data_IF_935887049301
#
_entry.id   IF_935887049301
#
_cell.length_a   1.000
_cell.length_b   1.000
_cell.length_c   1.000
_cell.angle_alpha   90.00
_cell.angle_beta   90.00
_cell.angle_gamma   90.00
#
_symmetry.space_group_name_H-M   'P 1'
#
loop_
_entity.id
_entity.type
_entity.pdbx_description
1 polymer ?
#
# COMPACT_ATOMS: atom_id res chain seq x y z
N UNK A 1 26.79 6.57 11.62
CA UNK A 1 25.58 5.82 12.28
C UNK A 1 24.26 5.80 10.90
N UNK A 2 24.18 3.95 10.09
CA UNK A 2 23.49 4.29 9.00
C UNK A 2 22.15 4.06 10.00
N UNK A 3 20.69 4.67 9.32
CA UNK A 3 19.44 4.77 10.08
C UNK A 3 19.46 2.86 10.02
N UNK A 4 18.45 2.32 10.44
CA UNK A 4 17.98 0.77 10.78
C UNK A 4 17.39 0.97 9.18
N UNK A 5 18.05 0.13 8.46
CA UNK A 5 17.79 -0.79 6.81
C UNK A 5 16.78 -1.44 7.55
N UNK A 6 15.16 -1.12 7.05
CA UNK A 6 14.57 -2.09 6.79
C UNK A 6 14.88 -3.65 6.57
N UNK A 7 13.59 -4.29 7.31
CA UNK A 7 14.67 -5.81 7.42
C UNK A 7 13.25 -5.87 5.73
N UNK A 8 14.06 -6.54 4.68
CA UNK A 8 13.21 -7.18 3.91
C UNK A 8 12.43 -8.58 3.83
N UNK A 9 11.58 -8.07 4.92
CA UNK A 9 10.93 -9.62 5.28
C UNK A 9 9.87 -10.11 4.56
N UNK A 10 9.67 -10.10 2.96
CA UNK A 10 8.99 -10.25 1.89
C UNK A 10 9.32 -10.78 0.66
N UNK A 11 10.92 -10.39 1.09
CA UNK A 11 11.74 -11.30 0.18
C UNK A 11 11.67 -10.85 -1.03
N UNK A 12 11.71 -9.44 -1.39
CA UNK A 12 11.88 -8.51 -2.45
C UNK A 12 12.25 -8.48 -3.08
N UNK A 13 12.36 -8.49 -4.49
CA UNK A 13 13.97 -7.84 -5.10
C UNK A 13 14.54 -6.77 -5.00
N UNK A 14 15.43 -6.30 -5.06
CA UNK A 14 16.10 -4.95 -5.38
C UNK A 14 15.49 -4.36 -6.34
N UNK A 15 15.23 -4.44 -6.77
CA UNK A 15 13.81 -3.96 -7.99
C UNK A 15 13.31 -3.41 -7.56
N UNK A 16 12.00 -4.38 -7.09
CA UNK A 16 10.99 -4.01 -6.15
C UNK A 16 11.24 -2.91 -5.09
N UNK A 17 12.18 -3.08 -4.30
CA UNK A 17 12.50 -2.04 -3.50
C UNK A 17 12.28 -0.91 -3.43
N UNK A 18 13.10 -0.53 -4.86
CA UNK A 18 13.95 0.61 -5.41
C UNK A 18 12.46 1.11 -6.18
N UNK A 19 11.36 0.73 -7.00
CA UNK A 19 10.11 0.90 -7.26
C UNK A 19 9.45 1.45 -6.03
N UNK A 20 9.62 0.69 -5.16
CA UNK A 20 8.47 0.63 -3.55
C UNK A 20 8.92 2.25 -3.34
N UNK A 21 10.76 2.34 -2.85
CA UNK A 21 10.76 3.73 -2.40
C UNK A 21 10.39 4.59 -3.58
N UNK A 22 10.50 5.07 -5.02
CA UNK A 22 10.26 5.43 -6.18
C UNK A 22 8.96 5.86 -6.06
N UNK A 23 7.71 5.05 -5.41
CA UNK A 23 6.12 5.42 -5.40
C UNK A 23 6.11 5.83 -4.48
N UNK A 24 6.67 6.06 -3.18
CA UNK A 24 6.31 6.32 -1.82
C UNK A 24 6.92 7.65 -2.14
N UNK A 25 7.73 8.12 -2.69
CA UNK A 25 8.90 9.44 -3.03
C UNK A 25 7.71 10.34 -3.67
N UNK A 26 7.25 9.27 -4.91
CA UNK A 26 5.94 10.15 -5.69
C UNK A 26 4.86 10.48 -5.10
N UNK A 27 4.54 9.79 -4.15
CA UNK A 27 3.32 10.22 -3.32
C UNK A 27 3.76 11.27 -2.29
N UNK A 28 5.01 11.62 -1.37
CA UNK A 28 5.32 12.24 -0.88
C UNK A 28 5.24 13.63 -1.93
N UNK A 29 5.95 13.85 -2.87
CA UNK A 29 5.85 14.66 -4.13
C UNK A 29 4.23 14.69 -4.97
N UNK A 30 3.64 14.24 -4.13
CA UNK A 30 2.00 15.02 -5.04
C UNK A 30 1.93 14.21 -6.35
N UNK A 31 2.73 13.18 -6.85
CA UNK A 31 3.03 12.89 -8.04
C UNK A 31 2.12 11.86 -7.88
N UNK A 32 0.43 11.68 -7.65
CA UNK A 32 -0.14 10.44 -7.27
C UNK A 32 -0.31 9.72 -8.46
N UNK A 33 -0.66 10.00 -9.74
CA UNK A 33 -1.23 9.50 -10.82
C UNK A 33 0.35 8.66 -10.80
N UNK A 34 1.59 8.77 -11.18
CA UNK A 34 3.02 8.19 -11.47
C UNK A 34 3.16 7.03 -10.46
N UNK A 35 2.85 7.61 -8.93
CA UNK A 35 2.79 6.91 -7.79
C UNK A 35 2.30 5.32 -8.29
N UNK A 36 0.57 5.67 -8.60
CA UNK A 36 -0.13 4.65 -8.57
C UNK A 36 0.00 3.43 -10.00
N UNK A 37 1.19 4.52 -11.06
CA UNK A 37 1.01 3.49 -11.94
C UNK A 37 2.27 2.23 -11.88
N UNK A 38 3.20 3.00 -11.18
CA UNK A 38 4.17 2.17 -10.59
C UNK A 38 3.89 0.84 -9.66
N UNK A 39 3.12 1.04 -8.91
CA UNK A 39 2.36 0.62 -8.04
C UNK A 39 1.61 -0.80 -8.26
N UNK A 40 0.76 -0.26 -9.68
CA UNK A 40 -0.18 -1.53 -10.00
C UNK A 40 1.16 -2.11 -10.92
N UNK A 41 1.65 -1.90 -11.84
CA UNK A 41 2.75 -2.31 -12.41
C UNK A 41 3.83 -3.73 -11.67
N UNK A 42 3.51 -2.95 -10.17
CA UNK A 42 4.53 -3.78 -8.81
C UNK A 42 3.69 -5.59 -8.69
N UNK A 43 2.19 -5.06 -8.82
CA UNK A 43 1.35 -6.06 -8.89
C UNK A 43 0.93 -6.29 -9.62
N UNK A 44 0.80 -6.14 -11.03
CA UNK A 44 0.69 -6.92 -11.74
C UNK A 44 1.71 -8.29 -12.01
N UNK A 45 3.23 -7.69 -11.48
CA UNK A 45 4.32 -8.76 -11.94
C UNK A 45 3.94 -10.01 -10.13
N UNK A 46 3.45 -9.36 -9.23
CA UNK A 46 3.27 -10.33 -8.15
C UNK A 46 1.64 -9.73 -7.30
N UNK A 47 0.86 -10.65 -8.12
CA UNK A 47 -0.70 -9.94 -7.24
C UNK A 47 -0.46 -9.52 -5.45
N UNK A 48 0.11 -11.13 -4.76
CA UNK A 48 -0.24 -11.49 -4.01
C UNK A 48 1.02 -10.39 -2.90
N UNK A 49 1.74 -8.65 -3.51
CA UNK A 49 2.89 -8.68 -3.17
C UNK A 49 2.03 -7.95 -1.65
N UNK A 50 2.40 -8.06 -0.44
CA UNK A 50 1.67 -7.18 0.47
C UNK A 50 2.46 -5.73 0.84
N UNK A 51 3.34 -5.59 0.67
CA UNK A 51 3.62 -4.15 0.66
C UNK A 51 3.41 -3.56 -0.67
N UNK A 52 2.88 -3.89 -1.86
CA UNK A 52 2.58 -2.71 -2.69
C UNK A 52 0.91 -2.87 -2.38
N UNK A 53 0.35 -3.98 -1.89
CA UNK A 53 -1.26 -3.71 -1.44
C UNK A 53 -1.20 -2.63 -0.47
N UNK A 54 -0.47 -2.83 0.73
CA UNK A 54 -0.66 -2.10 1.68
C UNK A 54 -0.43 -0.43 1.09
N UNK A 55 0.65 -0.18 0.64
CA UNK A 55 0.64 1.25 -0.19
C UNK A 55 -0.38 2.08 -1.37
N UNK A 56 -0.95 0.89 -1.80
CA UNK A 56 -2.06 0.91 -2.72
C UNK A 56 -3.53 1.12 -1.75
N UNK A 57 -3.64 0.49 -0.70
CA UNK A 57 -4.63 0.84 -0.16
C UNK A 57 -4.33 2.33 0.66
N UNK A 58 -3.00 2.91 1.06
CA UNK A 58 -2.46 3.97 2.14
C UNK A 58 -3.14 5.13 0.42
N UNK A 59 -2.66 5.00 -0.60
CA UNK A 59 -2.83 6.07 -1.89
C UNK A 59 -4.13 5.91 -1.97
N UNK A 60 -4.85 5.24 -2.03
CA UNK A 60 -6.61 5.39 -2.47
C UNK A 60 -7.08 5.76 -1.00
N UNK A 61 -6.93 5.17 -0.17
CA UNK A 61 -7.78 5.79 1.29
C UNK A 61 -7.02 7.55 1.32
N UNK A 62 -6.18 7.46 1.31
CA UNK A 62 -5.58 8.96 1.99
C UNK A 62 -5.68 10.50 1.25
N UNK A 63 -4.72 9.92 -0.34
CA UNK A 63 -4.58 10.54 -1.37
C UNK A 63 -5.92 10.95 -1.82
N UNK A 64 -6.44 9.71 -2.50
CA UNK A 64 -7.82 10.01 -3.64
C UNK A 64 -8.94 10.10 -2.81
N UNK A 65 -9.25 9.56 -1.49
CA UNK A 65 -10.12 9.49 -0.67
C UNK A 65 -11.07 8.97 -1.45
N UNK A 66 -10.82 7.30 -2.04
CA UNK A 66 -11.62 6.55 -2.83
C UNK A 66 -11.38 5.57 -1.47
N UNK A 67 -12.72 5.67 -0.78
CA UNK A 67 -12.29 4.78 0.83
C UNK A 67 -12.76 3.62 0.39
N UNK A 68 -13.81 3.08 -0.71
CA UNK A 68 -14.17 1.63 -1.25
C UNK A 68 -12.81 0.96 -1.67
N UNK A 69 -12.32 1.54 -2.72
CA UNK A 69 -10.82 0.75 -2.97
C UNK A 69 -10.13 0.81 -2.04
N UNK A 70 -9.93 2.11 -0.99
CA UNK A 70 -8.77 1.34 -0.26
C UNK A 70 -8.96 0.40 0.77
N UNK A 71 -9.84 -0.07 1.32
CA UNK A 71 -11.04 -1.29 2.18
C UNK A 71 -10.38 -2.06 1.31
N UNK A 72 -11.09 -2.43 0.34
CA UNK A 72 -10.63 -3.40 -0.90
C UNK A 72 -9.22 -4.14 -0.80
N UNK A 73 -8.04 -3.17 -0.98
CA UNK A 73 -6.62 -3.42 -0.76
C UNK A 73 -6.59 -3.87 0.60
N UNK A 74 -6.87 -3.37 1.49
CA UNK A 74 -6.64 -3.86 3.02
C UNK A 74 -7.21 -4.83 3.71
N UNK A 75 -8.73 -5.44 2.76
CA UNK A 75 -9.10 -6.75 3.19
C UNK A 75 -8.36 -7.79 2.52
N UNK A 76 -7.61 -7.78 1.25
CA UNK A 76 -6.66 -8.72 0.39
C UNK A 76 -5.20 -8.89 1.42
N UNK A 77 -4.75 -7.64 2.07
CA UNK A 77 -3.61 -7.65 2.45
C UNK A 77 -4.11 -8.74 4.15
N UNK A 78 -5.11 -8.54 4.37
CA UNK A 78 -5.50 -9.51 5.96
C UNK A 78 -6.24 -10.59 5.42
N UNK A 79 -6.43 -11.03 4.17
CA UNK A 79 -6.46 -12.58 3.73
C UNK A 79 -5.34 -13.43 3.68
N UNK A 80 -4.34 -12.14 3.40
CA UNK A 80 -2.60 -13.12 3.04
C UNK A 80 -2.18 -12.86 4.53
N UNK A 81 -2.16 -12.20 5.29
CA UNK A 81 -1.58 -11.58 6.50
C UNK A 81 -2.74 -11.59 7.44
N UNK A 82 -3.45 -12.16 8.06
CA UNK A 82 -4.22 -11.63 9.29
C UNK A 82 -3.56 -10.89 10.42
N UNK A 83 -2.51 -10.93 11.10
CA UNK A 83 -1.86 -10.64 11.35
C UNK A 83 -2.24 -8.82 11.58
N UNK A 84 -1.80 -9.03 10.33
CA UNK A 84 -1.34 -7.21 9.79
C UNK A 84 -2.09 -6.18 10.36
N UNK A 85 -1.02 -5.57 11.83
CA UNK A 85 -1.79 -4.17 12.24
C UNK A 85 -2.54 -3.16 11.85
N UNK A 86 -1.74 -2.87 10.69
CA UNK A 86 -1.67 -1.52 10.15
C UNK A 86 -3.00 -1.52 9.15
N UNK A 87 -2.65 -2.82 8.24
CA UNK A 87 -3.95 -3.21 7.33
C UNK A 87 -5.38 -2.99 8.16
N UNK A 88 -5.40 -4.13 9.35
CA UNK A 88 -6.65 -3.52 10.29
C UNK A 88 -7.13 -2.41 10.65
N UNK A 89 -5.92 -1.72 11.26
CA UNK A 89 -6.69 -0.26 11.75
C UNK A 89 -7.18 0.84 10.69
N UNK A 90 -6.12 0.61 9.63
CA UNK A 90 -6.59 1.63 8.35
C UNK A 90 -7.90 1.37 7.64
N UNK A 91 -8.30 -0.18 7.57
CA UNK A 91 -9.76 -0.66 6.62
C UNK A 91 -10.72 -0.22 7.54
N UNK A 92 -10.11 -0.61 9.49
CA UNK A 92 -11.43 -0.08 10.09
C UNK A 92 -11.59 1.52 10.46
N UNK A 93 -10.27 2.16 9.89
CA UNK A 93 -10.81 3.99 9.58
C UNK A 93 -11.71 4.24 8.50
N UNK A 94 -11.27 3.52 7.57
CA UNK A 94 -11.93 3.66 6.01
C UNK A 94 -13.41 3.05 6.09
N UNK A 95 -13.56 2.06 7.06
CA UNK A 95 -15.21 1.67 6.97
C UNK A 95 -15.95 3.02 7.27
N UNK A 96 -15.48 3.72 8.44
CA UNK A 96 -16.05 4.21 9.13
C UNK A 96 -16.69 5.33 7.91
N UNK A 97 -16.25 5.78 6.92
CA UNK A 97 -16.40 7.05 6.26
C UNK A 97 -17.66 6.20 5.10
N UNK A 98 -17.71 5.00 4.42
CA UNK A 98 -17.93 4.72 4.04
C UNK A 98 -20.12 4.35 4.43
N UNK A 99 -19.60 4.07 5.96
CA UNK A 99 -21.40 3.66 6.83
C UNK A 99 -21.89 4.84 7.27
N UNK A 100 -21.64 5.68 7.08
CA UNK A 100 -22.06 7.15 7.57
C UNK A 100 -22.62 7.62 6.26
N UNK A 101 -24.39 6.81 5.99
CA UNK A 101 -25.55 7.50 5.89
C UNK A 101 -26.21 8.85 6.45
#
# INVERSE_FOLDING_TARGET
MGAPRWKNIYDLSPDQIEKLEEAEDKMESMEINESEKILLGLLEEDNNCIPVLNILGHLHGRYLSDFEASIEYYDRVLELEPDNAWARDERRRYRRYVTYD
#
